data_IF_309938621048
#
_entry.id   IF_309938621048
#
_cell.length_a   1.000
_cell.length_b   1.000
_cell.length_c   1.000
_cell.angle_alpha   90.00
_cell.angle_beta   90.00
_cell.angle_gamma   90.00
#
_symmetry.space_group_name_H-M   'P 1'
#
loop_
_entity.id
_entity.type
_entity.pdbx_description
1 polymer ?
#
# COMPACT_ATOMS: atom_id res chain seq x y z
N UNK A 1 -1.06 -1.79 18.27
CA UNK A 1 -1.62 -2.57 17.25
C UNK A 1 -3.24 -1.52 16.84
N UNK A 2 -3.75 -1.43 17.35
CA UNK A 2 -4.82 -0.50 16.45
C UNK A 2 -4.58 0.70 16.03
N UNK A 3 -3.64 1.39 16.48
CA UNK A 3 -3.31 2.73 16.21
C UNK A 3 -2.38 2.72 14.98
N UNK A 4 -1.79 1.15 14.62
CA UNK A 4 -0.67 1.36 13.25
C UNK A 4 -1.85 0.83 12.13
N UNK A 5 -2.87 -0.13 12.63
CA UNK A 5 -3.92 -0.45 11.67
C UNK A 5 -4.83 1.30 11.17
N UNK A 6 -5.22 2.02 11.93
CA UNK A 6 -5.60 2.74 11.53
C UNK A 6 -5.27 3.65 10.36
N UNK A 7 -3.35 4.06 11.01
CA UNK A 7 -2.34 4.25 9.91
C UNK A 7 -2.39 3.65 8.58
N UNK A 8 -1.86 2.73 8.44
CA UNK A 8 -2.58 1.66 7.33
C UNK A 8 -4.00 1.85 6.57
N UNK A 9 -5.34 2.17 7.14
CA UNK A 9 -6.18 2.31 6.72
C UNK A 9 -6.55 3.78 6.02
N UNK A 10 -5.66 4.64 6.59
CA UNK A 10 -5.31 5.76 6.30
C UNK A 10 -4.63 6.09 5.08
N UNK A 11 -3.52 5.61 5.04
CA UNK A 11 -2.98 5.21 4.06
C UNK A 11 -3.16 4.68 2.59
N UNK A 12 -3.83 3.06 2.95
CA UNK A 12 -4.92 2.84 1.87
C UNK A 12 -5.89 3.88 0.97
N UNK A 13 -6.00 4.58 1.88
CA UNK A 13 -7.31 5.77 1.30
C UNK A 13 -6.82 6.88 0.34
N UNK A 14 -5.50 7.37 0.78
CA UNK A 14 -4.59 8.04 0.41
C UNK A 14 -4.13 7.74 -1.29
N UNK A 15 -3.30 6.18 -1.14
CA UNK A 15 -2.94 5.83 -1.94
C UNK A 15 -4.20 5.77 -3.50
N UNK A 16 -5.31 5.74 -3.30
CA UNK A 16 -6.81 5.41 -3.87
C UNK A 16 -6.65 7.24 -5.02
N UNK A 17 -6.28 7.95 -4.37
CA UNK A 17 -5.89 9.55 -4.63
C UNK A 17 -4.82 9.72 -5.38
N UNK A 18 -3.71 9.25 -5.14
CA UNK A 18 -2.33 9.38 -5.60
C UNK A 18 -1.56 8.50 -5.90
N UNK A 19 -1.11 8.35 -7.23
CA UNK A 19 -0.34 6.87 -7.50
C UNK A 19 1.07 7.16 -7.25
N UNK A 20 1.68 6.93 -6.24
CA UNK A 20 2.80 6.95 -6.00
C UNK A 20 3.95 5.41 -6.62
N UNK A 21 4.61 5.72 -7.34
CA UNK A 21 5.07 4.61 -8.47
C UNK A 21 6.25 4.27 -7.78
N UNK A 22 6.44 2.95 -8.53
CA UNK A 22 8.13 2.29 -8.20
C UNK A 22 9.37 3.16 -9.43
N UNK A 23 10.37 3.82 -8.60
CA UNK A 23 11.65 3.95 -9.46
C UNK A 23 12.18 2.93 -10.27
N UNK A 24 12.26 1.50 -9.27
CA UNK A 24 12.97 0.63 -10.45
C UNK A 24 11.46 -0.01 -11.23
N UNK A 25 10.35 -0.11 -11.14
CA UNK A 25 9.26 -0.49 -12.34
C UNK A 25 8.01 0.80 -12.29
N UNK A 26 8.56 1.72 -13.83
CA UNK A 26 7.64 3.12 -13.71
C UNK A 26 6.31 2.86 -13.95
N UNK A 27 5.88 1.76 -14.70
CA UNK A 27 5.04 1.04 -15.02
C UNK A 27 3.62 0.71 -14.21
N UNK A 28 4.25 0.63 -12.48
CA UNK A 28 3.90 -0.04 -11.26
C UNK A 28 3.53 1.06 -10.63
N UNK A 29 2.23 1.16 -9.81
CA UNK A 29 2.06 2.21 -8.33
C UNK A 29 1.27 1.16 -7.78
N UNK A 30 2.04 1.86 -5.99
CA UNK A 30 1.55 1.40 -4.95
C UNK A 30 -0.35 1.94 -5.12
N UNK A 31 -0.91 0.15 -5.07
CA UNK A 31 -2.33 0.09 -4.90
C UNK A 31 -3.15 -0.02 -3.84
N UNK A 32 -2.09 -0.31 -2.63
CA UNK A 32 -3.02 -0.32 -1.41
C UNK A 32 -1.23 -1.23 -0.49
N UNK A 33 -1.78 -1.29 0.61
CA UNK A 33 -1.04 -2.10 2.10
C UNK A 33 -1.70 -2.98 2.57
N UNK A 34 -1.79 -4.29 3.23
CA UNK A 34 -2.12 -5.17 3.82
C UNK A 34 -1.54 -5.75 5.03
N UNK A 35 -2.04 -5.63 5.86
CA UNK A 35 -0.95 -6.35 6.73
C UNK A 35 -1.59 -7.35 7.83
N UNK A 36 -1.19 -8.26 7.84
CA UNK A 36 -0.86 -9.72 8.58
C UNK A 36 -0.54 -9.82 9.95
N UNK A 37 -1.16 -10.33 10.62
CA UNK A 37 -1.24 -9.58 12.25
C UNK A 37 -0.37 -11.56 12.46
N UNK A 38 -0.61 -12.52 11.91
CA UNK A 38 -0.01 -14.32 11.86
C UNK A 38 1.18 -13.87 12.20
N UNK A 39 1.83 -13.23 10.89
CA UNK A 39 3.07 -12.90 10.52
C UNK A 39 4.04 -11.81 11.07
N UNK A 40 3.23 -11.20 11.43
CA UNK A 40 3.60 -9.51 11.88
C UNK A 40 4.03 -8.83 10.49
N UNK A 41 3.96 -9.15 9.33
CA UNK A 41 4.04 -8.05 7.82
C UNK A 41 3.47 -7.37 7.47
N UNK A 42 3.54 -6.20 6.55
CA UNK A 42 3.00 -5.34 5.53
C UNK A 42 3.48 -5.90 4.36
N UNK A 43 2.51 -5.91 3.26
CA UNK A 43 2.34 -6.15 2.09
C UNK A 43 1.99 -5.21 1.33
N UNK A 44 2.77 -5.05 0.13
CA UNK A 44 2.50 -3.92 -0.37
C UNK A 44 2.21 -4.26 -1.90
N UNK A 45 0.79 -3.85 -1.79
CA UNK A 45 0.16 -4.31 -3.42
C UNK A 45 0.41 -3.35 -4.78
N UNK A 46 1.05 -3.76 -5.94
CA UNK A 46 1.29 -3.31 -6.93
C UNK A 46 0.45 -3.29 -7.76
N UNK A 47 0.23 -2.00 -8.38
CA UNK A 47 -1.02 -2.31 -10.00
C UNK A 47 -0.17 -1.88 -11.43
N UNK A 48 -0.31 -2.19 -12.12
CA UNK A 48 -0.01 -1.24 -13.44
C UNK A 48 -0.40 -0.57 -14.14
N UNK A 49 -0.12 0.20 -14.46
CA UNK A 49 -0.57 1.65 -15.28
C UNK A 49 -0.20 1.83 -16.74
N UNK A 50 -1.33 1.21 -17.24
CA UNK A 50 -0.97 0.76 -19.30
C UNK A 50 -0.99 1.79 -19.61
#
# INVERSE_FOLDING_TARGET
MEEFIKKLELLNSKVKDIKIYDIENPDFYISGFEYDPETDKVYVNFKGDK
#
